data_IF_213429325045
#
_entry.id   IF_213429325045
#
_cell.length_a   1.000
_cell.length_b   1.000
_cell.length_c   1.000
_cell.angle_alpha   90.00
_cell.angle_beta   90.00
_cell.angle_gamma   90.00
#
_symmetry.space_group_name_H-M   'P 1'
#
loop_
_entity.id
_entity.type
_entity.pdbx_description
1 polymer ?
#
# COMPACT_ATOMS: atom_id res chain seq x y z
N UNK A 1 0.03 -17.83 7.51
CA UNK A 1 1.19 -17.16 8.02
C UNK A 1 0.89 -17.03 9.91
N UNK A 2 1.59 -17.13 10.77
CA UNK A 2 1.58 -16.57 12.08
C UNK A 2 1.74 -15.26 12.09
N UNK A 3 1.22 -14.97 13.03
CA UNK A 3 1.60 -13.65 13.66
C UNK A 3 2.75 -13.02 13.76
N UNK A 4 3.98 -13.87 14.22
CA UNK A 4 5.26 -13.68 14.35
C UNK A 4 5.70 -13.80 13.26
N UNK A 5 5.57 -14.48 12.45
CA UNK A 5 6.28 -14.29 10.90
C UNK A 5 5.81 -13.28 10.04
N UNK A 6 4.38 -12.66 10.69
CA UNK A 6 4.04 -11.18 9.73
C UNK A 6 4.86 -10.36 10.03
N UNK A 7 4.63 -10.19 11.39
CA UNK A 7 5.85 -9.37 11.61
C UNK A 7 7.31 -9.19 11.14
N UNK A 8 7.86 -10.62 11.32
CA UNK A 8 9.33 -10.61 10.96
C UNK A 8 9.37 -10.02 9.14
N UNK A 9 8.52 -10.57 8.49
CA UNK A 9 8.33 -10.19 7.17
C UNK A 9 8.42 -8.75 6.98
N UNK A 10 7.22 -8.41 7.76
CA UNK A 10 6.68 -6.38 7.83
C UNK A 10 8.00 -5.85 7.78
N UNK A 11 8.62 -6.26 8.99
CA UNK A 11 9.68 -5.56 9.25
C UNK A 11 10.75 -5.66 7.93
N UNK A 12 11.25 -6.79 7.58
CA UNK A 12 12.09 -6.93 6.14
C UNK A 12 12.09 -5.99 5.13
N UNK A 13 10.36 -5.39 4.97
CA UNK A 13 10.26 -5.14 4.46
C UNK A 13 10.34 -3.51 4.67
N UNK A 14 10.48 -3.15 5.84
CA UNK A 14 11.11 -1.95 6.44
C UNK A 14 9.71 -1.29 7.54
N UNK A 15 8.86 -2.07 7.52
CA UNK A 15 7.54 -1.84 8.43
C UNK A 15 8.01 -2.35 9.85
N UNK A 16 8.13 -1.38 10.95
CA UNK A 16 8.22 -2.07 12.05
C UNK A 16 7.00 -2.15 12.71
N UNK A 17 6.24 -3.09 12.89
CA UNK A 17 4.78 -3.27 13.74
C UNK A 17 5.07 -4.16 14.87
N UNK A 18 4.45 -3.67 16.07
CA UNK A 18 4.74 -5.02 17.37
C UNK A 18 3.07 -5.91 17.31
N UNK A 19 3.39 -7.06 17.90
CA UNK A 19 1.52 -7.80 18.31
C UNK A 19 0.76 -7.02 18.79
N UNK A 20 0.83 -5.71 19.73
CA UNK A 20 -0.53 -4.91 20.25
C UNK A 20 -0.48 -4.26 19.19
N UNK A 21 0.40 -3.58 18.08
CA UNK A 21 -0.32 -2.92 17.24
C UNK A 21 -0.95 -3.96 15.84
N UNK A 22 -0.46 -5.04 15.48
CA UNK A 22 -0.97 -5.96 14.72
C UNK A 22 -2.59 -6.87 15.00
N UNK A 23 -2.92 -6.80 16.37
CA UNK A 23 -3.96 -6.87 17.07
C UNK A 23 -4.79 -5.41 17.14
N UNK A 24 -4.20 -4.63 17.52
CA UNK A 24 -4.84 -3.36 17.16
C UNK A 24 -5.57 -2.79 15.89
N UNK A 25 -4.78 -3.42 14.62
CA UNK A 25 -5.22 -3.27 13.61
C UNK A 25 -6.14 -4.28 13.03
N UNK A 26 -6.33 -5.64 12.89
CA UNK A 26 -7.11 -6.21 13.22
C UNK A 26 -7.82 -5.85 13.77
N UNK A 27 -8.49 -5.77 14.76
CA UNK A 27 -9.92 -5.41 15.19
C UNK A 27 -10.32 -3.91 15.15
N UNK A 28 -9.62 -3.39 14.41
CA UNK A 28 -9.93 -2.30 13.41
C UNK A 28 -10.07 -2.10 11.56
N UNK A 29 -9.95 -3.47 11.69
CA UNK A 29 -10.19 -4.05 10.29
C UNK A 29 -9.02 -3.03 9.22
N UNK A 30 -7.95 -2.28 9.79
CA UNK A 30 -7.16 -2.14 8.98
C UNK A 30 -5.82 -3.49 7.89
N UNK A 31 -6.05 -4.21 8.61
CA UNK A 31 -5.45 -5.91 7.99
C UNK A 31 -6.88 -6.96 7.81
N UNK A 32 -6.37 -8.03 7.06
CA UNK A 32 -7.40 -8.82 6.67
C UNK A 32 -7.39 -9.98 7.73
N UNK A 33 -8.29 -10.45 8.40
CA UNK A 33 -8.28 -11.10 9.45
C UNK A 33 -7.66 -12.19 9.28
N UNK A 34 -6.51 -12.83 10.20
CA UNK A 34 -6.82 -14.75 9.87
C UNK A 34 -7.53 -15.73 10.01
N UNK A 35 -7.56 -16.22 9.88
CA UNK A 35 -8.28 -17.66 9.83
C UNK A 35 -7.37 -18.32 11.48
N UNK A 36 -8.49 -18.19 12.51
CA UNK A 36 -8.13 -18.47 13.76
C UNK A 36 -9.36 -19.84 14.10
N UNK A 37 -8.19 -20.56 14.66
CA UNK A 37 -8.65 -21.79 15.18
C UNK A 37 -8.34 -22.65 16.45
N UNK A 38 -9.05 -23.71 16.83
CA UNK A 38 -8.05 -24.47 18.53
C UNK A 38 -7.58 -25.84 17.17
N UNK A 39 -6.66 -25.84 18.21
CA UNK A 39 -5.85 -27.40 17.90
C UNK A 39 -6.04 -28.14 18.48
N UNK A 40 -7.21 -28.13 19.10
CA UNK A 40 -7.50 -29.60 20.31
C UNK A 40 -6.80 -28.91 21.29
N UNK A 41 -7.43 -30.15 22.40
CA UNK A 41 -7.12 -30.21 23.82
C UNK A 41 -5.26 -30.19 24.07
N UNK A 42 -5.06 -28.79 24.84
CA UNK A 42 -3.49 -28.41 25.29
C UNK A 42 -2.97 -28.44 24.18
N UNK A 43 -3.54 -28.10 22.60
CA UNK A 43 -2.45 -27.27 21.52
C UNK A 43 -2.34 -26.55 21.22
N UNK A 44 -3.42 -25.56 22.29
CA UNK A 44 -3.18 -23.95 21.88
C UNK A 44 -4.28 -23.19 20.73
N UNK A 45 -4.68 -21.92 20.92
CA UNK A 45 -5.25 -21.80 19.28
C UNK A 45 -4.30 -20.85 18.27
N UNK A 46 -4.11 -21.18 17.16
CA UNK A 46 -3.67 -20.72 15.61
C UNK A 46 -4.20 -19.34 15.40
N UNK A 47 -3.65 -18.61 14.70
CA UNK A 47 -4.12 -17.44 13.94
C UNK A 47 -3.25 -17.57 12.59
N UNK A 48 -3.54 -17.83 10.88
CA UNK A 48 -2.98 -17.78 9.93
C UNK A 48 -4.07 -16.84 9.29
N UNK A 49 -2.71 -16.03 8.85
CA UNK A 49 -3.07 -14.68 8.22
C UNK A 49 -2.69 -15.39 6.74
N UNK A 50 -3.76 -14.41 5.72
CA UNK A 50 -3.40 -14.59 4.40
C UNK A 50 -2.05 -13.91 3.52
N UNK A 51 -1.57 -13.91 2.91
CA UNK A 51 -0.57 -12.95 2.46
C UNK A 51 -0.97 -11.36 2.35
N UNK A 52 -2.48 -10.98 1.57
CA UNK A 52 -2.63 -9.64 1.53
C UNK A 52 -3.05 -9.31 2.95
N UNK A 53 -2.36 -9.48 3.87
CA UNK A 53 -2.94 -9.43 5.74
C UNK A 53 -1.24 -8.90 5.73
N UNK A 54 -0.39 -9.51 5.35
CA UNK A 54 1.11 -8.59 5.24
C UNK A 54 1.42 -7.50 4.24
N UNK A 55 0.83 -7.13 2.93
CA UNK A 55 0.84 -6.46 2.12
C UNK A 55 -0.05 -5.25 2.81
N UNK A 56 -1.20 -4.96 3.83
CA UNK A 56 -2.07 -4.19 4.15
C UNK A 56 -1.25 -4.01 5.29
N UNK A 57 -0.94 -4.83 6.21
CA UNK A 57 0.06 -3.97 7.37
C UNK A 57 1.27 -3.36 7.21
N UNK A 58 2.22 -3.63 5.96
CA UNK A 58 2.86 -2.65 5.23
C UNK A 58 2.48 -1.17 4.97
N UNK A 59 1.85 -1.27 4.46
CA UNK A 59 0.77 -0.60 3.61
C UNK A 59 0.45 0.62 4.26
N UNK A 60 -0.66 -0.12 5.47
CA UNK A 60 -1.24 0.81 7.04
C UNK A 60 -0.02 1.54 7.78
N UNK A 61 0.90 1.00 7.88
CA UNK A 61 2.30 1.46 8.16
C UNK A 61 2.86 2.63 7.83
N UNK A 62 3.27 2.35 6.57
CA UNK A 62 3.33 3.71 5.52
C UNK A 62 3.19 4.84 5.65
N UNK A 63 1.52 4.22 5.63
CA UNK A 63 0.14 5.43 5.48
C UNK A 63 0.04 6.26 7.28
N UNK A 64 0.50 5.53 8.26
CA UNK A 64 0.65 6.33 9.53
C UNK A 64 2.28 6.97 9.70
N UNK A 65 3.22 6.53 9.62
CA UNK A 65 4.57 6.89 9.94
C UNK A 65 5.28 7.99 9.10
N UNK A 66 4.58 8.08 8.16
CA UNK A 66 4.70 9.01 7.09
C UNK A 66 5.35 10.57 7.85
N UNK A 67 6.24 11.41 7.93
CA UNK A 67 6.96 12.28 8.80
C UNK A 67 5.97 13.57 8.07
N UNK A 68 5.24 14.20 9.15
CA UNK A 68 4.31 15.41 8.71
C UNK A 68 2.90 15.28 8.89
N UNK A 69 2.77 14.11 8.31
CA UNK A 69 1.11 13.29 8.28
C UNK A 69 0.93 13.04 9.74
N UNK A 70 -0.72 13.12 10.27
CA UNK A 70 -1.08 12.40 11.47
C UNK A 70 -2.36 12.23 10.54
N UNK A 71 -2.36 10.81 10.37
CA UNK A 71 -3.15 9.66 10.07
C UNK A 71 -3.74 8.87 10.94
N UNK A 72 -5.40 9.27 10.90
CA UNK A 72 -5.74 8.14 11.82
C UNK A 72 -6.44 6.82 11.31
N UNK A 73 -6.39 6.25 12.49
CA UNK A 73 -6.85 4.55 11.40
C UNK A 73 -8.20 4.89 10.51
N UNK A 74 -8.82 5.41 11.23
CA UNK A 74 -10.53 5.95 10.74
C UNK A 74 -10.57 5.57 9.42
N UNK A 75 -9.21 6.75 9.16
CA UNK A 75 -8.84 7.05 7.64
C UNK A 75 -8.25 6.00 6.80
N UNK A 76 -6.87 5.49 7.70
CA UNK A 76 -6.65 4.06 6.85
C UNK A 76 -7.08 3.56 6.11
N UNK A 77 -8.21 2.73 7.55
CA UNK A 77 -9.06 1.87 6.69
C UNK A 77 -10.11 2.36 5.87
N UNK A 78 -10.45 3.47 5.72
CA UNK A 78 -11.27 3.98 4.78
C UNK A 78 -10.50 4.08 3.36
N UNK A 79 -9.30 4.54 3.19
CA UNK A 79 -8.18 4.29 2.07
C UNK A 79 -8.20 2.47 1.77
N UNK A 80 -8.13 1.71 2.70
CA UNK A 80 -7.94 0.42 2.62
C UNK A 80 -9.63 -0.51 2.26
N UNK A 81 -10.33 0.33 2.53
CA UNK A 81 -12.09 -0.32 2.02
C UNK A 81 -11.99 0.50 0.75
N UNK A 82 -11.82 1.51 0.16
CA UNK A 82 -11.58 2.09 -1.24
C UNK A 82 -10.69 1.21 -1.74
N UNK A 83 -9.70 1.27 -1.90
CA UNK A 83 -8.39 0.92 -2.41
C UNK A 83 -8.95 -0.80 -2.96
N UNK A 84 -9.00 -1.62 -1.99
CA UNK A 84 -9.72 -3.15 -2.42
C UNK A 84 -11.36 -3.03 -2.89
N UNK A 85 -11.83 -2.20 -2.99
CA UNK A 85 -13.00 -2.07 -3.86
C UNK A 85 -12.81 -1.86 -5.28
N UNK A 86 -11.81 -0.76 -5.46
CA UNK A 86 -10.78 -0.83 -6.48
C UNK A 86 -10.50 -2.39 -7.21
N UNK A 87 -9.88 -2.94 -6.35
CA UNK A 87 -8.80 -4.10 -6.83
C UNK A 87 -10.19 -5.06 -7.26
N UNK A 88 -11.12 -5.00 -6.12
CA UNK A 88 -12.53 -5.91 -6.60
C UNK A 88 -12.77 -5.68 -7.87
N UNK A 89 -13.07 -4.76 -8.28
CA UNK A 89 -13.82 -3.68 -9.64
C UNK A 89 -13.07 -4.64 -10.86
N UNK A 90 -11.88 -5.18 -10.26
CA UNK A 90 -10.81 -5.43 -11.85
C UNK A 90 -10.43 -3.89 -12.09
N UNK A 91 -10.65 -2.90 -11.11
CA UNK A 91 -9.42 -1.54 -11.52
C UNK A 91 -8.25 -2.31 -10.91
N UNK A 92 -7.39 -2.46 -11.93
CA UNK A 92 -6.10 -2.74 -12.45
C UNK A 92 -4.94 -0.97 -11.64
N UNK A 93 -4.25 -1.10 -10.75
CA UNK A 93 -4.19 0.65 -10.50
C UNK A 93 -3.01 0.46 -11.36
N UNK A 94 -2.64 -0.83 -12.46
CA UNK A 94 -1.85 0.06 -13.14
C UNK A 94 -3.11 0.57 -14.37
N UNK A 95 -4.10 0.23 -15.03
CA UNK A 95 -4.76 1.28 -15.37
C UNK A 95 -5.34 2.51 -14.59
N UNK A 96 -4.79 2.96 -13.44
CA UNK A 96 -5.33 4.01 -12.72
C UNK A 96 -6.00 4.96 -13.83
N UNK A 97 -7.16 5.33 -14.19
CA UNK A 97 -7.76 6.76 -14.75
C UNK A 97 -7.79 7.73 -13.79
N UNK A 98 -6.21 8.28 -12.86
CA UNK A 98 -6.81 9.53 -12.40
C UNK A 98 -7.05 10.60 -12.78
N UNK A 99 -8.46 10.90 -13.06
CA UNK A 99 -8.84 12.41 -13.56
C UNK A 99 -7.85 13.25 -13.14
N UNK A 100 -7.49 14.05 -14.39
CA UNK A 100 -6.20 15.00 -14.51
C UNK A 100 -6.39 15.97 -13.35
N UNK A 101 -7.99 16.52 -13.25
CA UNK A 101 -8.12 17.51 -12.23
C UNK A 101 -8.32 16.98 -11.20
N UNK A 102 -7.86 15.82 -10.47
CA UNK A 102 -7.37 15.28 -9.33
C UNK A 102 -5.99 15.02 -8.70
N UNK A 103 -5.34 15.21 -9.81
CA UNK A 103 -3.69 15.64 -10.02
C UNK A 103 -3.45 16.78 -9.57
N UNK A 104 -3.94 17.64 -10.34
CA UNK A 104 -3.69 18.85 -10.58
C UNK A 104 -5.01 20.12 -9.47
N UNK A 105 -4.58 20.28 -7.95
CA UNK A 105 -5.43 21.49 -7.99
C UNK A 105 -4.09 22.66 -7.87
N UNK A 106 -4.80 22.80 -9.61
CA UNK A 106 -3.67 24.53 -10.27
C UNK A 106 -3.05 24.04 -11.45
N UNK A 107 -4.03 25.11 -12.74
CA UNK A 107 -3.04 24.90 -13.72
C UNK A 107 -2.00 25.40 -14.06
N UNK A 108 -1.37 24.27 -15.26
CA UNK A 108 0.10 24.53 -15.61
C UNK A 108 1.01 24.56 -14.85
N UNK A 109 1.50 23.61 -13.70
CA UNK A 109 2.62 23.21 -12.86
C UNK A 109 2.42 21.42 -13.38
N UNK A 110 3.59 21.12 -13.43
CA UNK A 110 4.16 19.38 -13.08
C UNK A 110 4.27 19.58 -11.81
N UNK A 111 3.13 19.32 -11.10
CA UNK A 111 3.35 18.72 -10.10
C UNK A 111 4.00 17.32 -9.84
N UNK A 112 5.91 16.86 -9.80
CA UNK A 112 5.29 15.33 -9.19
C UNK A 112 4.30 15.34 -7.91
N UNK A 113 3.33 14.20 -8.02
CA UNK A 113 3.22 13.61 -7.28
C UNK A 113 4.24 12.89 -5.83
N UNK A 114 4.73 14.00 -5.48
CA UNK A 114 5.69 12.97 -4.36
C UNK A 114 4.82 12.22 -3.66
N UNK A 115 5.22 10.96 -3.72
CA UNK A 115 4.46 9.89 -2.90
C UNK A 115 5.09 10.16 -1.27
N UNK A 116 4.43 10.96 -0.52
CA UNK A 116 4.70 11.53 0.70
C UNK A 116 3.47 12.43 0.99
N UNK A 117 2.82 13.14 0.29
CA UNK A 117 1.84 14.04 1.19
C UNK A 117 0.40 13.95 1.40
N UNK A 118 -0.17 12.22 0.77
CA UNK A 118 -0.89 11.74 0.86
C UNK A 118 -1.13 10.16 1.30
N UNK A 119 -2.04 10.24 2.43
CA UNK A 119 -1.82 9.29 2.88
C UNK A 119 -2.19 7.64 2.44
N UNK A 120 -3.33 8.33 1.42
CA UNK A 120 -4.03 7.33 0.33
C UNK A 120 -2.29 7.11 -0.73
N UNK A 121 -2.10 7.91 -1.21
CA UNK A 121 -0.72 6.88 -2.33
C UNK A 121 0.22 6.69 -1.55
N UNK A 122 0.39 6.86 0.04
CA UNK A 122 1.78 6.16 0.94
C UNK A 122 0.94 4.79 0.91
N UNK A 123 -0.38 4.68 1.31
CA UNK A 123 -0.55 3.23 1.35
C UNK A 123 -1.03 2.36 0.10
N UNK A 124 -1.29 3.29 -0.96
CA UNK A 124 -1.08 2.49 -2.25
C UNK A 124 0.32 1.62 -2.72
N UNK A 125 1.29 2.79 -2.42
CA UNK A 125 2.31 2.59 -2.89
C UNK A 125 3.24 1.43 -1.78
N UNK A 126 3.21 1.74 -0.81
CA UNK A 126 3.85 0.37 0.35
C UNK A 126 2.54 -0.71 0.24
N UNK A 127 1.30 -0.63 -0.23
CA UNK A 127 0.90 -2.08 -0.44
C UNK A 127 1.52 -2.85 -1.82
N UNK A 128 1.56 -2.00 -2.98
CA UNK A 128 2.14 -2.90 -3.96
C UNK A 128 3.89 -3.02 -4.21
N UNK A 129 4.81 -2.31 -3.30
CA UNK A 129 6.13 -2.37 -3.16
C UNK A 129 6.02 -3.53 -2.23
N UNK A 130 5.28 -3.97 -1.10
CA UNK A 130 5.00 -5.05 -0.16
C UNK A 130 4.65 -6.51 -0.93
N UNK A 131 3.39 -6.12 -2.01
CA UNK A 131 3.27 -7.07 -3.21
C UNK A 131 4.59 -7.68 -3.80
N UNK A 132 5.16 -6.80 -4.13
CA UNK A 132 6.12 -7.11 -5.07
C UNK A 132 7.53 -7.66 -4.46
N UNK A 133 7.63 -7.79 -3.29
CA UNK A 133 8.75 -7.98 -2.39
C UNK A 133 9.47 -6.80 -1.79
N UNK A 134 9.49 -5.65 -2.70
CA UNK A 134 10.38 -4.85 -2.70
C UNK A 134 10.34 -3.96 -1.11
N UNK A 135 11.61 -3.75 -0.63
CA UNK A 135 11.30 -3.05 0.61
C UNK A 135 11.03 -1.39 0.46
N UNK A 136 10.55 -0.76 1.68
CA UNK A 136 10.01 0.02 1.37
C UNK A 136 11.04 1.69 1.00
N UNK A 137 12.35 1.59 2.03
CA UNK A 137 13.10 2.55 1.71
C UNK A 137 13.86 2.51 0.58
N UNK A 138 13.70 1.23 -0.77
CA UNK A 138 14.04 1.53 -1.82
C UNK A 138 13.21 2.34 -2.74
N UNK A 139 14.00 3.15 -3.56
CA UNK A 139 13.36 4.26 -4.38
C UNK A 139 12.53 3.61 -5.54
N UNK A 140 11.83 3.45 -6.00
CA UNK A 140 10.70 2.64 -6.77
C UNK A 140 10.44 4.72 -8.15
N UNK A 141 10.60 3.72 -9.30
CA UNK A 141 10.06 5.01 -10.12
C UNK A 141 8.47 4.16 -10.64
N UNK A 142 7.32 5.18 -10.61
CA UNK A 142 5.98 4.83 -10.89
C UNK A 142 5.84 5.65 -11.71
N UNK A 143 6.26 4.87 -13.40
CA UNK A 143 5.29 5.70 -14.30
C UNK A 143 3.78 5.35 -14.40
N UNK A 144 3.56 6.40 -14.72
CA UNK A 144 1.80 6.67 -15.43
C UNK A 144 1.55 6.88 -16.74
N UNK A 145 1.50 5.59 -17.45
CA UNK A 145 1.81 5.53 -18.92
C UNK A 145 0.29 5.50 -19.81
N UNK A 146 0.01 6.33 -20.47
CA UNK A 146 -1.54 6.36 -21.05
C UNK A 146 -1.44 6.08 -22.14
N UNK A 147 -2.05 4.41 -22.20
CA UNK A 147 -2.36 3.96 -23.71
C UNK A 147 -3.60 4.73 -24.39
N UNK A 148 -3.05 5.36 -25.78
CA UNK A 148 -3.36 6.67 -26.74
C UNK A 148 -4.89 5.68 -27.32
N UNK A 149 -4.96 4.01 -27.50
CA UNK A 149 -5.64 3.07 -28.61
C UNK A 149 -6.86 3.36 -27.98
N UNK A 150 -7.29 3.04 -26.07
CA UNK A 150 -8.08 2.36 -25.93
C UNK A 150 -8.17 3.34 -24.20
N UNK A 151 -7.44 4.51 -23.69
CA UNK A 151 -7.98 5.01 -22.42
C UNK A 151 -7.55 4.85 -21.70
N UNK A 152 -6.47 3.94 -21.76
CA UNK A 152 -6.11 2.89 -20.09
C UNK A 152 -5.13 3.87 -20.33
N UNK A 153 -4.43 3.33 -18.86
CA UNK A 153 -3.63 4.12 -18.25
C UNK A 153 -2.60 2.91 -17.62
N UNK A 154 -1.27 2.91 -17.50
CA UNK A 154 -0.45 2.07 -17.00
C UNK A 154 0.64 2.49 -15.68
N UNK A 155 0.48 1.62 -14.56
CA UNK A 155 1.14 2.11 -13.44
C UNK A 155 2.46 0.68 -13.78
N UNK A 156 3.30 1.34 -13.73
CA UNK A 156 4.67 0.47 -13.85
C UNK A 156 5.47 0.76 -12.63
N UNK A 157 6.12 -0.40 -11.58
CA UNK A 157 6.70 0.16 -10.69
C UNK A 157 8.21 -0.95 -11.24
N UNK A 158 9.30 0.24 -11.27
CA UNK A 158 10.86 0.05 -11.69
C UNK A 158 11.52 0.14 -10.87
N UNK A 159 12.42 -0.28 -10.36
CA UNK A 159 13.93 -0.01 -9.45
C UNK A 159 14.49 2.13 -9.83
N UNK A 160 14.62 2.28 -9.34
CA UNK A 160 14.91 3.90 -10.11
C UNK A 160 16.32 3.44 -10.11
N UNK A 161 16.48 3.97 -11.25
CA UNK A 161 17.84 4.18 -11.48
C UNK A 161 19.04 5.35 -11.68
N UNK A 162 18.13 6.02 -10.87
CA UNK A 162 19.07 7.04 -10.12
C UNK A 162 18.68 7.65 -8.91
N UNK A 163 18.87 8.00 -7.93
CA UNK A 163 18.66 7.82 -6.09
C UNK A 163 17.88 9.05 -5.93
N UNK A 164 16.61 9.42 -7.08
CA UNK A 164 15.21 10.33 -6.90
C UNK A 164 14.57 9.79 -6.10
N UNK A 165 13.98 10.42 -4.96
CA UNK A 165 12.69 9.79 -3.97
C UNK A 165 11.74 9.09 -4.91
N UNK A 166 10.58 8.45 -4.64
CA UNK A 166 9.12 7.48 -5.02
C UNK A 166 8.96 8.79 -5.84
N UNK A 167 9.44 8.40 -7.21
CA UNK A 167 8.41 10.11 -8.60
C UNK A 167 7.67 9.07 -8.98
N UNK A 168 6.50 9.46 -9.34
CA UNK A 168 5.49 9.53 -10.40
C UNK A 168 5.72 10.01 -11.23
N UNK A 169 5.92 9.54 -12.67
CA UNK A 169 6.52 9.54 -14.18
C UNK A 169 5.17 10.07 -14.44
N UNK A 170 4.43 10.93 -15.40
CA UNK A 170 3.53 11.23 -16.08
C UNK A 170 4.13 10.77 -17.37
N UNK A 171 4.20 9.77 -18.82
CA UNK A 171 4.61 9.75 -19.82
C UNK A 171 3.06 9.59 -20.59
N UNK A 172 3.47 10.32 -21.82
CA UNK A 172 2.71 10.64 -23.00
C UNK A 172 3.29 9.92 -24.01
N UNK A 173 2.91 8.90 -24.08
CA UNK A 173 3.39 8.30 -25.68
C UNK A 173 2.33 8.65 -26.73
#
# INVERSE_FOLDING_TARGET
MSPDELIARARKLGATIGRSTLNLWKREGLVTPPKEGSLGRGRGRFADYPEEALWEAVAAWAARNKAGLRTTNKRIRAIREELLAWYASGFDFRKLKVPYELLFHGVGQRYPVVVGDSPFFNWLVAYEKAKAGIPLAMPVELSIVRVRATGEVKLEIAEASGGTPDVVVFTEE
#
